data_IF_127000456167
#
_entry.id   IF_127000456167
#
_cell.length_a   1.000
_cell.length_b   1.000
_cell.length_c   1.000
_cell.angle_alpha   90.00
_cell.angle_beta   90.00
_cell.angle_gamma   90.00
#
_symmetry.space_group_name_H-M   'P 1'
#
loop_
_entity.id
_entity.type
_entity.pdbx_description
1 polymer ?
#
# COMPACT_ATOMS: atom_id res chain seq x y z
N UNK A 1 -6.35 -7.08 -37.00
CA UNK A 1 -6.56 -5.98 -36.23
C UNK A 1 -7.53 -5.35 -35.30
N UNK A 2 -8.71 -5.99 -35.89
CA UNK A 2 -10.44 -5.26 -34.87
C UNK A 2 -9.97 -6.05 -33.85
N UNK A 3 -9.83 -7.49 -33.25
CA UNK A 3 -9.59 -8.14 -32.28
C UNK A 3 -8.65 -7.73 -31.66
N UNK A 4 -7.40 -7.83 -31.97
CA UNK A 4 -6.04 -7.08 -31.26
C UNK A 4 -6.30 -6.23 -30.80
N UNK A 5 -7.01 -5.30 -31.21
CA UNK A 5 -7.25 -3.34 -31.05
C UNK A 5 -8.48 -3.79 -29.49
N UNK A 6 -9.59 -5.03 -29.68
CA UNK A 6 -10.76 -5.53 -28.62
C UNK A 6 -10.02 -6.12 -27.59
N UNK A 7 -8.99 -6.68 -27.12
CA UNK A 7 -8.11 -7.05 -26.75
C UNK A 7 -6.85 -6.18 -25.75
N UNK A 8 -6.53 -5.42 -26.39
CA UNK A 8 -5.56 -3.98 -25.71
C UNK A 8 -6.92 -3.29 -25.00
N UNK A 9 -8.65 -3.14 -25.40
CA UNK A 9 -8.64 -2.49 -24.71
C UNK A 9 -9.62 -2.81 -23.28
N UNK A 10 -9.68 -4.40 -23.42
CA UNK A 10 -9.86 -4.86 -22.33
C UNK A 10 -8.34 -5.15 -21.20
N UNK A 11 -7.30 -5.08 -21.46
CA UNK A 11 -6.61 -4.89 -20.72
C UNK A 11 -5.79 -3.88 -20.11
N UNK A 12 -6.21 -2.64 -21.05
CA UNK A 12 -6.82 -1.26 -20.11
C UNK A 12 -7.73 -1.20 -19.27
N UNK A 13 -9.14 -1.72 -19.22
CA UNK A 13 -10.09 -1.83 -18.20
C UNK A 13 -9.38 -2.38 -16.78
N UNK A 14 -8.69 -3.75 -17.02
CA UNK A 14 -8.69 -5.01 -16.53
C UNK A 14 -6.84 -3.21 -15.34
N UNK A 15 -6.25 -2.92 -16.01
CA UNK A 15 -5.23 -2.23 -15.55
C UNK A 15 -5.72 -0.91 -15.03
N UNK A 16 -6.73 -0.37 -14.72
CA UNK A 16 -7.42 0.86 -14.25
C UNK A 16 -7.62 -0.12 -13.50
N UNK A 17 -8.38 -1.60 -13.10
CA UNK A 17 -9.23 -1.84 -12.39
C UNK A 17 -8.02 -2.05 -10.96
N UNK A 18 -6.79 -2.51 -11.31
CA UNK A 18 -5.51 -3.09 -10.66
C UNK A 18 -4.99 -1.82 -9.93
N UNK A 19 -4.77 -0.71 -10.90
CA UNK A 19 -4.35 0.63 -10.21
C UNK A 19 -5.50 0.98 -9.07
N UNK A 20 -6.67 1.00 -9.54
CA UNK A 20 -7.78 1.20 -8.15
C UNK A 20 -7.29 0.13 -6.69
N UNK A 21 -7.24 -0.94 -7.59
CA UNK A 21 -6.90 -2.26 -5.81
C UNK A 21 -5.70 -1.50 -5.28
N UNK A 22 -4.38 -1.46 -5.97
CA UNK A 22 -3.47 -1.05 -5.86
C UNK A 22 -3.26 0.08 -4.81
N UNK A 23 -4.10 1.38 -5.04
CA UNK A 23 -4.35 2.50 -4.12
C UNK A 23 -4.81 2.20 -2.88
N UNK A 24 -5.89 1.21 -3.06
CA UNK A 24 -6.92 0.56 -1.73
C UNK A 24 -5.88 -0.02 -0.93
N UNK A 25 -5.18 -1.03 -1.44
CA UNK A 25 -4.32 -1.58 -0.43
C UNK A 25 -3.28 -0.48 -0.03
N UNK A 26 -2.71 0.54 -0.74
CA UNK A 26 -1.75 1.23 0.26
C UNK A 26 -2.43 2.06 1.10
N UNK A 27 -3.54 2.67 0.84
CA UNK A 27 -4.66 3.19 2.01
C UNK A 27 -4.88 2.69 2.99
N UNK A 28 -4.97 1.57 2.48
CA UNK A 28 -5.07 0.55 3.97
C UNK A 28 -3.62 -0.18 4.84
N UNK A 29 -2.40 -0.35 4.27
CA UNK A 29 -1.67 -0.47 4.62
C UNK A 29 -1.13 0.83 5.49
N UNK A 30 -1.15 1.95 4.79
CA UNK A 30 -1.06 3.36 5.56
C UNK A 30 -1.83 3.56 6.92
N UNK A 31 -3.15 2.98 6.70
CA UNK A 31 -3.95 3.56 8.06
C UNK A 31 -3.63 2.73 8.98
N UNK A 32 -2.96 1.42 8.95
CA UNK A 32 -2.70 -0.09 9.97
C UNK A 32 -1.21 0.81 10.16
N UNK A 33 -0.38 1.23 9.52
CA UNK A 33 0.98 1.73 9.86
C UNK A 33 0.68 2.91 11.01
N UNK A 34 -0.66 3.88 10.54
CA UNK A 34 -0.69 5.15 11.47
C UNK A 34 -1.16 4.70 12.62
N UNK A 35 -1.86 3.75 12.68
CA UNK A 35 -2.18 3.48 13.84
C UNK A 35 -1.44 2.15 14.65
N UNK A 36 -0.31 1.60 14.00
CA UNK A 36 0.88 1.41 14.89
C UNK A 36 1.95 2.44 15.36
N UNK A 37 1.60 3.31 14.87
CA UNK A 37 2.81 4.80 15.17
C UNK A 37 2.06 5.61 15.93
N UNK A 38 0.74 5.47 16.31
CA UNK A 38 -0.61 5.94 17.17
C UNK A 38 -0.16 5.23 18.80
N UNK A 39 0.06 4.01 18.74
CA UNK A 39 -0.14 3.02 19.55
C UNK A 39 1.33 3.25 20.42
N UNK A 40 2.61 3.43 19.56
CA UNK A 40 4.22 3.01 20.04
C UNK A 40 4.04 4.57 20.52
N UNK A 41 3.41 5.88 20.28
CA UNK A 41 3.74 7.31 21.00
C UNK A 41 2.89 7.42 21.91
N UNK A 42 1.52 6.31 21.99
CA UNK A 42 0.91 6.19 23.35
C UNK A 42 1.66 5.56 24.66
N UNK A 43 2.28 4.50 24.53
CA UNK A 43 3.10 3.74 25.26
C UNK A 43 4.23 4.10 25.69
N UNK A 44 4.87 5.60 24.97
CA UNK A 44 6.40 5.62 25.34
C UNK A 44 5.73 7.00 26.04
N UNK A 45 4.73 7.98 25.91
CA UNK A 45 4.43 8.94 26.47
C UNK A 45 3.76 8.08 27.90
N UNK A 46 2.94 7.39 28.06
CA UNK A 46 2.01 6.84 29.53
C UNK A 46 3.26 6.14 30.24
N UNK A 47 4.78 5.18 29.55
CA UNK A 47 5.92 4.79 30.05
C UNK A 47 6.98 6.17 30.67
N UNK A 48 7.13 7.19 29.75
CA UNK A 48 7.52 8.71 30.51
C UNK A 48 7.34 9.26 31.91
N UNK A 49 5.28 9.30 31.91
CA UNK A 49 4.63 9.49 32.40
C UNK A 49 4.69 8.94 33.83
N UNK A 50 4.69 7.68 33.36
CA UNK A 50 4.80 6.86 34.71
C UNK A 50 6.15 6.74 35.70
N UNK A 51 7.28 6.70 34.95
CA UNK A 51 8.89 7.38 35.65
C UNK A 51 8.67 8.78 36.25
N UNK A 52 8.06 9.57 35.81
CA UNK A 52 8.09 10.92 36.10
C UNK A 52 7.61 11.21 37.37
N UNK A 53 6.47 10.58 37.43
CA UNK A 53 5.55 10.50 38.72
C UNK A 53 6.08 9.10 39.59
N UNK A 54 6.76 8.36 39.32
CA UNK A 54 7.24 7.50 40.18
C UNK A 54 9.03 7.83 40.79
N UNK A 55 9.20 9.13 40.24
CA UNK A 55 10.36 9.64 40.99
C UNK A 55 10.17 10.60 41.25
N UNK A 56 8.95 11.28 42.18
CA UNK A 56 8.45 12.13 42.69
C UNK A 56 8.64 11.80 44.07
N UNK A 57 8.80 12.77 45.02
CA UNK A 57 9.14 12.61 46.49
C UNK A 57 8.83 13.81 47.51
N UNK A 58 7.51 14.51 46.73
CA UNK A 58 7.07 15.89 47.56
C UNK A 58 5.36 15.38 47.80
N UNK A 59 5.64 14.37 48.16
CA UNK A 59 4.16 13.77 48.88
C UNK A 59 4.35 14.12 49.95
N UNK A 60 3.12 15.25 50.50
CA UNK A 60 3.01 15.68 51.96
C UNK A 60 2.71 14.84 53.43
N UNK A 61 1.69 13.79 52.98
CA UNK A 61 0.92 12.97 53.38
C UNK A 61 1.19 11.56 53.27
N UNK A 62 0.64 10.32 53.57
CA UNK A 62 0.54 8.85 53.34
C UNK A 62 -0.55 8.98 52.56
N UNK A 63 -1.60 9.47 51.95
CA UNK A 63 -2.99 9.40 51.22
C UNK A 63 -2.29 9.99 50.26
N UNK A 64 -1.28 10.95 49.87
CA UNK A 64 -0.78 11.78 48.75
C UNK A 64 -0.14 10.61 48.03
N UNK A 65 1.16 9.96 49.10
CA UNK A 65 1.64 8.55 48.29
C UNK A 65 0.94 7.56 48.02
N UNK A 66 -0.17 7.29 48.78
CA UNK A 66 -0.91 6.34 48.39
C UNK A 66 -1.58 6.71 46.93
N UNK A 67 -2.50 7.66 46.31
CA UNK A 67 -3.01 7.88 45.18
C UNK A 67 -1.46 8.21 44.38
N UNK A 68 -0.29 8.78 44.57
CA UNK A 68 0.85 8.74 43.88
C UNK A 68 0.89 7.15 43.40
N UNK A 69 1.14 6.22 43.91
CA UNK A 69 1.46 4.90 43.85
C UNK A 69 -0.04 4.02 42.81
N UNK A 70 -1.09 4.79 43.41
CA UNK A 70 -2.57 3.97 42.45
C UNK A 70 -2.25 4.67 41.18
N UNK A 71 -1.83 5.98 41.02
CA UNK A 71 -1.82 6.47 39.98
C UNK A 71 -0.71 5.90 38.96
N UNK A 72 0.55 5.67 39.84
CA UNK A 72 1.77 5.05 38.64
C UNK A 72 1.63 3.09 38.32
N UNK A 73 0.51 2.65 39.05
CA UNK A 73 0.06 1.85 38.66
C UNK A 73 -0.90 1.40 37.66
N UNK A 74 -2.08 2.20 37.69
CA UNK A 74 -2.91 2.19 36.71
C UNK A 74 -1.92 2.96 35.37
N UNK A 75 -0.98 3.74 35.12
CA UNK A 75 0.08 4.10 34.08
C UNK A 75 0.52 2.90 33.46
N UNK A 76 1.07 2.16 34.38
CA UNK A 76 1.81 0.90 34.07
C UNK A 76 0.59 -0.25 33.14
N UNK A 77 -0.65 -0.25 34.26
CA UNK A 77 -1.42 -1.01 33.66
C UNK A 77 -1.78 -0.75 31.87
N UNK A 78 -1.90 0.47 31.50
CA UNK A 78 -2.22 1.45 29.98
C UNK A 78 -0.89 0.80 29.26
N UNK A 79 0.18 0.88 29.80
CA UNK A 79 1.23 0.99 29.22
C UNK A 79 1.18 -0.55 28.47
N UNK A 80 1.13 -1.49 29.45
CA UNK A 80 1.56 -2.93 29.16
C UNK A 80 0.34 -3.15 28.14
N UNK A 81 -1.08 -3.10 28.74
CA UNK A 81 -2.13 -3.04 27.67
C UNK A 81 -2.03 -2.45 25.72
N UNK A 82 -1.69 -1.36 25.73
CA UNK A 82 -0.65 -0.87 24.82
C UNK A 82 0.01 -1.63 23.97
N UNK A 83 1.17 -2.17 24.73
CA UNK A 83 2.07 -3.00 24.49
C UNK A 83 1.81 -4.28 23.00
N UNK A 84 0.94 -5.02 24.18
CA UNK A 84 0.19 -5.85 23.86
C UNK A 84 -0.64 -5.91 22.50
N UNK A 85 -1.49 -4.11 22.11
CA UNK A 85 -2.24 -4.05 21.12
C UNK A 85 -1.21 -3.42 20.16
N UNK A 86 0.24 -3.06 20.41
CA UNK A 86 1.02 -3.21 19.32
C UNK A 86 1.73 -3.77 18.73
N UNK A 87 1.39 -5.28 19.46
CA UNK A 87 2.07 -6.34 18.91
C UNK A 87 1.08 -7.03 17.50
N UNK A 88 -0.44 -6.43 18.23
CA UNK A 88 -1.35 -6.93 17.16
C UNK A 88 -1.63 -6.07 15.99
N UNK A 89 -1.69 -4.74 16.05
CA UNK A 89 -0.88 -3.86 15.57
C UNK A 89 -0.35 -3.47 14.14
N UNK A 90 0.79 -4.25 14.59
CA UNK A 90 1.81 -4.37 14.07
C UNK A 90 1.98 -5.66 13.26
N UNK A 91 1.16 -6.96 13.76
CA UNK A 91 1.12 -8.03 12.97
C UNK A 91 -0.05 -7.87 11.72
N UNK A 92 -0.75 -6.45 11.92
CA UNK A 92 -1.73 -6.25 11.12
C UNK A 92 -0.88 -5.26 9.59
N UNK A 93 -0.16 -4.48 9.94
CA UNK A 93 0.27 -3.55 9.59
C UNK A 93 1.08 -4.26 8.55
N UNK A 94 1.90 -5.20 8.97
CA UNK A 94 2.59 -6.67 8.04
C UNK A 94 2.01 -6.87 7.25
N UNK A 95 0.55 -7.38 7.59
CA UNK A 95 -0.04 -8.04 6.43
C UNK A 95 -0.35 -7.12 5.61
N UNK A 96 -0.82 -5.92 5.61
CA UNK A 96 -1.65 -5.16 4.90
C UNK A 96 -0.21 -4.67 3.99
N UNK A 97 0.83 -4.19 4.64
CA UNK A 97 1.91 -4.27 3.65
C UNK A 97 2.26 -5.39 2.41
N UNK A 98 1.97 -6.08 2.49
CA UNK A 98 2.13 -7.42 1.97
C UNK A 98 0.94 -7.59 0.63
N UNK A 99 0.24 -7.28 1.69
CA UNK A 99 -1.24 -7.13 0.90
C UNK A 99 -0.98 -6.46 -0.53
N UNK A 100 0.04 -5.12 -0.24
CA UNK A 100 0.06 -3.56 -0.74
C UNK A 100 0.92 -3.98 -2.05
N UNK A 101 2.13 -4.84 -1.29
CA UNK A 101 2.99 -5.23 -2.59
C UNK A 101 2.43 -6.71 -3.64
N UNK A 102 1.25 -7.11 -3.21
CA UNK A 102 1.08 -8.17 -3.96
C UNK A 102 -0.08 -7.71 -4.72
N UNK A 103 -0.40 -6.65 -4.75
CA UNK A 103 -1.32 -5.72 -5.44
C UNK A 103 -0.57 -4.95 -6.24
N UNK A 104 0.36 -4.07 -5.92
CA UNK A 104 1.60 -3.19 -7.00
C UNK A 104 2.39 -4.51 -7.80
N UNK A 105 2.74 -5.90 -7.76
CA UNK A 105 2.63 -7.22 -8.51
C UNK A 105 2.26 -7.23 -9.86
N UNK A 106 0.80 -7.48 -9.02
CA UNK A 106 -0.54 -7.80 -10.08
C UNK A 106 -1.40 -6.93 -11.44
N UNK A 107 -0.70 -5.46 -10.79
CA UNK A 107 -0.73 -4.27 -11.18
C UNK A 107 0.27 -4.29 -12.09
N UNK A 108 1.23 -4.44 -12.04
CA UNK A 108 2.84 -4.47 -12.98
C UNK A 108 2.74 -5.52 -13.80
N UNK A 109 2.50 -6.48 -13.91
CA UNK A 109 2.11 -8.18 -14.54
C UNK A 109 1.32 -7.49 -15.68
N UNK A 110 -0.02 -6.44 -15.24
CA UNK A 110 -1.11 -6.14 -16.09
C UNK A 110 -0.41 -5.11 -16.75
N UNK A 111 0.57 -4.05 -16.33
CA UNK A 111 1.00 -2.83 -17.41
C UNK A 111 1.87 -3.88 -18.13
N UNK A 112 2.73 -4.76 -18.05
CA UNK A 112 3.99 -5.06 -18.86
C UNK A 112 2.73 -6.06 -20.30
N UNK A 113 1.73 -6.43 -19.99
CA UNK A 113 0.48 -7.59 -20.79
C UNK A 113 0.04 -6.43 -21.63
N UNK A 114 -0.03 -5.21 -21.05
CA UNK A 114 -0.63 -4.19 -21.74
C UNK A 114 0.31 -3.38 -23.08
N UNK A 115 1.14 -3.41 -22.32
CA UNK A 115 2.89 -2.93 -23.19
C UNK A 115 2.94 -3.75 -24.33
N UNK A 116 3.06 -5.14 -23.99
CA UNK A 116 3.32 -6.10 -25.35
C UNK A 116 2.35 -6.36 -26.05
N UNK A 117 1.21 -5.96 -25.74
CA UNK A 117 0.02 -6.20 -27.06
C UNK A 117 0.11 -4.63 -28.09
N UNK A 118 0.28 -3.87 -27.30
CA UNK A 118 0.34 -2.64 -27.71
C UNK A 118 1.81 -2.68 -28.73
N UNK A 119 3.00 -3.10 -28.49
CA UNK A 119 4.26 -3.01 -29.25
C UNK A 119 3.89 -4.29 -30.51
N UNK A 120 3.15 -5.02 -30.04
CA UNK A 120 2.37 -6.49 -31.44
C UNK A 120 1.39 -5.87 -32.28
N UNK A 121 0.72 -4.52 -31.79
CA UNK A 121 0.08 -4.17 -32.79
C UNK A 121 1.10 -3.06 -33.48
N UNK A 122 1.56 -2.66 -33.10
CA UNK A 122 2.62 -1.56 -33.77
C UNK A 122 3.01 -1.97 -34.80
N UNK A 123 4.18 -3.10 -34.48
CA UNK A 123 4.72 -4.36 -35.22
C UNK A 123 4.01 -4.65 -36.55
N UNK A 124 2.72 -5.27 -36.05
CA UNK A 124 1.54 -5.92 -37.61
C UNK A 124 1.24 -4.13 -37.85
N UNK A 125 1.26 -3.67 -37.47
CA UNK A 125 0.58 -2.18 -38.44
C UNK A 125 1.88 -1.72 -39.09
N UNK A 126 3.03 -1.75 -39.04
CA UNK A 126 4.05 -0.98 -39.62
C UNK A 126 4.47 -2.38 -40.80
N UNK A 127 4.47 -3.75 -40.43
CA UNK A 127 4.77 -4.76 -41.85
C UNK A 127 3.54 -4.77 -42.57
N UNK A 128 2.40 -4.25 -42.33
CA UNK A 128 1.07 -3.94 -43.54
C UNK A 128 1.36 -2.83 -44.40
N UNK A 129 1.42 -2.13 -43.73
CA UNK A 129 2.29 -0.75 -44.20
C UNK A 129 3.40 -0.83 -45.16
N UNK A 130 4.25 -1.55 -44.59
CA UNK A 130 5.49 -1.78 -46.62
C UNK A 130 5.21 -3.28 -47.20
N UNK A 131 3.79 -3.75 -47.18
CA UNK A 131 3.64 -5.21 -47.80
C UNK A 131 2.57 -4.61 -48.97
N UNK A 132 1.55 -3.03 -48.82
CA UNK A 132 1.00 -2.28 -49.14
C UNK A 132 1.60 -1.55 -50.07
N UNK A 133 2.79 -0.81 -50.15
CA UNK A 133 3.87 0.23 -50.69
C UNK A 133 4.79 -0.75 -51.88
N UNK A 134 5.15 -2.21 -51.55
CA UNK A 134 5.53 -3.29 -52.34
C UNK A 134 4.18 -3.37 -53.38
N UNK A 135 3.24 -3.63 -53.10
CA UNK A 135 2.18 -4.01 -53.77
C UNK A 135 1.39 -2.75 -54.87
N UNK A 136 1.72 -1.50 -54.50
CA UNK A 136 1.96 0.01 -55.80
C UNK A 136 3.06 -0.21 -56.71
N UNK A 137 3.93 -0.90 -56.62
CA UNK A 137 4.62 -0.72 -57.16
C UNK A 137 4.71 -1.44 -58.55
N UNK A 138 3.60 -2.78 -58.77
CA UNK A 138 3.73 -3.34 -59.97
C UNK A 138 2.59 -2.97 -60.82
N UNK A 139 1.68 -1.94 -60.57
CA UNK A 139 0.67 -1.51 -61.22
C UNK A 139 1.42 -1.07 -62.47
N UNK A 140 1.42 -1.26 -63.98
CA UNK A 140 1.42 -1.10 -65.58
C UNK A 140 1.15 0.42 -65.50
N UNK A 141 1.45 1.24 -66.19
CA UNK A 141 1.13 2.01 -66.75
C UNK A 141 1.43 1.62 -68.28
N UNK A 142 -0.24 1.17 -68.91
CA UNK A 142 -0.15 1.31 -70.13
C UNK A 142 -0.50 2.30 -71.07
N UNK A 143 -0.21 2.81 -71.21
CA UNK A 143 -0.77 3.56 -72.34
C UNK A 143 -0.33 3.05 -73.70
#
# INVERSE_FOLDING_TARGET
>A
MKAERAKLARLQRLERIRDIARRNALVEAGVAEGTLAQLQGLAERTARMSLDYAARSDAEDAAALQHLHQFVRGLDEVTNGTRADMERARAIADAKAREAAEAERRRAAVEERVEAQSQLIARKTAANAVALTAKKAFGTNLE
#
